data_IF_958208429055
#
_entry.id   IF_958208429055
#
_cell.length_a   1.000
_cell.length_b   1.000
_cell.length_c   1.000
_cell.angle_alpha   90.00
_cell.angle_beta   90.00
_cell.angle_gamma   90.00
#
_symmetry.space_group_name_H-M   'P 1'
#
loop_
_entity.id
_entity.type
_entity.pdbx_description
1 polymer ?
#
# COMPACT_ATOMS: atom_id res chain seq x y z
N UNK A 1 1.43 8.69 58.08
CA UNK A 1 1.71 6.81 58.53
C UNK A 1 2.86 7.31 57.26
N UNK A 2 4.55 7.12 57.14
CA UNK A 2 4.81 6.97 55.99
C UNK A 2 4.80 8.11 54.91
N UNK A 3 5.70 9.55 54.93
CA UNK A 3 6.97 9.80 55.09
C UNK A 3 8.08 10.23 54.35
N UNK A 4 8.72 10.98 54.39
CA UNK A 4 9.97 11.30 53.44
C UNK A 4 9.95 11.70 52.20
N UNK A 5 10.54 12.72 51.56
CA UNK A 5 10.99 13.91 51.58
C UNK A 5 12.10 14.15 50.71
N UNK A 6 12.92 14.74 50.30
CA UNK A 6 14.45 15.30 49.62
C UNK A 6 13.86 15.40 47.98
N UNK A 7 14.34 16.60 47.29
CA UNK A 7 15.15 17.73 47.48
C UNK A 7 15.37 18.61 47.04
N UNK A 8 15.22 19.94 47.03
CA UNK A 8 15.46 21.22 46.57
C UNK A 8 16.60 21.80 46.52
N UNK A 9 17.13 22.04 45.30
CA UNK A 9 18.41 22.34 45.07
C UNK A 9 18.80 24.22 44.70
N UNK A 10 19.16 24.83 45.96
CA UNK A 10 19.37 25.92 45.79
C UNK A 10 20.72 26.01 44.88
N UNK A 11 20.97 26.77 43.80
CA UNK A 11 21.89 27.18 43.00
C UNK A 11 22.39 28.63 43.42
N UNK A 12 23.05 28.94 44.60
CA UNK A 12 23.81 30.67 45.01
C UNK A 12 25.20 30.87 44.13
N UNK A 13 24.37 31.98 43.58
CA UNK A 13 25.90 32.54 42.40
C UNK A 13 27.14 32.34 43.07
N UNK A 14 28.03 33.04 41.54
CA UNK A 14 29.77 32.61 41.84
C UNK A 14 30.00 34.19 41.33
N UNK A 15 30.26 34.98 41.39
CA UNK A 15 30.67 36.35 40.41
C UNK A 15 32.33 35.55 40.52
N UNK A 16 32.75 35.66 39.37
CA UNK A 16 34.01 35.36 39.01
C UNK A 16 34.57 36.59 38.10
N UNK A 17 35.24 37.17 38.42
CA UNK A 17 35.60 38.55 37.28
C UNK A 17 37.34 38.19 37.06
N UNK A 18 37.25 37.82 36.05
CA UNK A 18 38.40 37.55 34.78
C UNK A 18 38.47 38.88 34.15
N UNK A 19 39.57 39.42 34.21
CA UNK A 19 40.07 40.70 33.50
C UNK A 19 41.21 40.15 32.91
N UNK A 20 40.80 40.48 30.97
CA UNK A 20 41.62 41.02 30.44
C UNK A 20 42.82 40.13 29.49
N UNK A 21 42.23 39.41 28.45
CA UNK A 21 43.44 39.08 27.42
C UNK A 21 42.60 38.93 26.23
N UNK A 22 42.77 40.27 24.84
CA UNK A 22 42.17 40.60 23.83
C UNK A 22 42.47 39.83 22.78
N UNK A 23 41.43 38.73 22.30
CA UNK A 23 41.90 38.41 21.02
C UNK A 23 41.15 39.35 19.97
N UNK A 24 42.11 39.16 18.94
CA UNK A 24 42.09 39.83 17.71
C UNK A 24 40.37 39.43 16.84
N UNK A 25 39.81 40.52 16.35
CA UNK A 25 38.86 40.67 15.76
C UNK A 25 38.39 39.55 14.93
N UNK A 26 37.31 38.50 15.45
CA UNK A 26 36.73 37.72 14.09
C UNK A 26 34.77 38.68 14.15
N UNK A 27 35.10 39.05 13.11
CA UNK A 27 33.84 40.00 12.88
C UNK A 27 32.62 38.40 12.94
N UNK A 28 31.30 38.77 13.48
CA UNK A 28 30.70 37.77 12.55
C UNK A 28 30.89 37.87 10.98
N UNK A 29 31.10 36.73 10.54
CA UNK A 29 31.28 36.18 8.81
C UNK A 29 29.33 36.24 8.50
N UNK A 30 29.00 37.24 8.08
CA UNK A 30 27.87 37.08 7.63
C UNK A 30 27.27 36.08 6.96
N UNK A 31 26.85 35.00 7.41
CA UNK A 31 26.66 33.77 6.93
C UNK A 31 25.94 33.81 6.03
N UNK A 32 26.17 33.49 4.67
CA UNK A 32 25.76 33.96 4.01
C UNK A 32 25.29 32.46 3.19
N UNK A 33 23.73 33.13 3.54
CA UNK A 33 22.57 32.38 3.54
C UNK A 33 22.87 31.64 1.86
N UNK A 34 23.51 30.05 1.92
CA UNK A 34 23.79 29.51 0.97
C UNK A 34 22.29 29.33 -0.10
N UNK A 35 22.32 30.09 -1.18
CA UNK A 35 21.16 30.32 -2.25
C UNK A 35 20.54 28.99 -2.45
N UNK A 36 19.18 29.59 -2.56
CA UNK A 36 17.97 28.41 -1.63
C UNK A 36 18.05 27.05 -3.20
N UNK A 37 18.21 25.79 -2.77
CA UNK A 37 18.87 24.34 -3.69
C UNK A 37 17.63 24.73 -4.57
N UNK A 38 17.88 25.30 -5.51
CA UNK A 38 16.75 25.08 -7.50
C UNK A 38 17.24 23.33 -7.50
N UNK A 39 16.49 23.31 -7.11
CA UNK A 39 16.67 21.06 -7.63
C UNK A 39 16.57 21.21 -9.26
N UNK A 40 17.35 21.11 -10.21
CA UNK A 40 17.29 21.29 -11.41
C UNK A 40 15.99 20.07 -12.11
N UNK A 41 15.46 19.27 -11.11
CA UNK A 41 14.71 18.66 -12.23
C UNK A 41 13.42 19.24 -11.64
N UNK A 42 13.09 20.24 -11.43
CA UNK A 42 11.64 20.78 -11.05
C UNK A 42 11.14 20.48 -9.71
N UNK A 43 9.74 20.54 -9.79
CA UNK A 43 9.13 19.51 -8.82
C UNK A 43 8.33 18.57 -9.42
N UNK A 44 8.44 17.45 -8.68
CA UNK A 44 8.13 16.01 -9.46
C UNK A 44 6.29 15.92 -9.40
N UNK A 45 5.86 16.17 -10.55
CA UNK A 45 4.79 16.18 -10.73
C UNK A 45 3.85 15.16 -9.96
N UNK A 46 2.40 15.91 -9.04
CA UNK A 46 2.18 14.95 -7.91
C UNK A 46 1.27 14.04 -8.47
N UNK A 47 0.86 14.32 -9.40
CA UNK A 47 -0.57 13.40 -9.73
C UNK A 47 -0.19 12.79 -11.17
N UNK A 48 -0.28 10.88 -10.98
CA UNK A 48 -0.03 10.77 -12.08
C UNK A 48 -1.10 10.88 -13.08
N UNK A 49 -1.06 10.99 -14.38
CA UNK A 49 -2.00 11.19 -15.65
C UNK A 49 -2.91 9.90 -16.25
N UNK A 50 -2.29 8.80 -15.88
CA UNK A 50 -2.65 7.55 -16.18
C UNK A 50 -3.26 6.88 -14.90
N UNK A 51 -3.68 7.64 -13.91
CA UNK A 51 -3.99 7.04 -12.58
C UNK A 51 -5.80 7.03 -12.98
N UNK A 52 -6.64 6.45 -12.09
CA UNK A 52 -7.94 6.38 -12.02
C UNK A 52 -8.46 6.34 -10.36
N UNK A 53 -9.09 7.70 -10.54
CA UNK A 53 -10.19 7.75 -8.67
C UNK A 53 -10.83 6.10 -8.51
N UNK A 54 -10.65 5.85 -7.90
CA UNK A 54 -11.93 4.69 -7.44
C UNK A 54 -10.93 3.89 -5.78
N UNK A 55 -11.65 2.59 -5.97
CA UNK A 55 -11.30 2.04 -4.31
C UNK A 55 -11.21 0.45 -4.74
N UNK A 56 -9.90 0.04 -3.73
CA UNK A 56 -10.10 -1.60 -3.64
C UNK A 56 -10.30 -2.21 -2.48
N UNK A 57 -11.49 -3.14 -2.74
CA UNK A 57 -12.22 -3.76 -1.54
C UNK A 57 -11.89 -5.48 -1.30
N UNK A 58 -11.09 -5.72 -0.50
CA UNK A 58 -10.43 -6.45 0.39
C UNK A 58 -11.26 -7.27 1.02
N UNK A 59 -10.29 -9.01 0.78
CA UNK A 59 -11.91 -9.85 1.11
C UNK A 59 -12.16 -9.92 2.54
N UNK A 60 -11.24 -9.15 3.60
CA UNK A 60 -11.75 -9.34 4.78
C UNK A 60 -12.29 -7.91 5.21
N UNK A 61 -12.76 -7.12 4.09
CA UNK A 61 -14.10 -5.96 4.37
C UNK A 61 -12.86 -4.76 4.47
N UNK A 62 -11.86 -4.65 4.34
CA UNK A 62 -10.83 -3.54 4.20
C UNK A 62 -10.92 -2.70 3.11
N UNK A 63 -11.15 -1.59 3.00
CA UNK A 63 -11.24 -0.74 1.94
C UNK A 63 -10.64 0.66 2.04
N UNK A 64 -10.11 0.53 1.07
CA UNK A 64 -8.83 0.97 0.27
C UNK A 64 -8.68 2.39 -0.89
N UNK A 65 -9.49 3.52 -0.52
CA UNK A 65 -10.11 4.27 -1.68
C UNK A 65 -8.91 4.94 -1.94
N UNK A 66 -8.62 5.55 -2.98
CA UNK A 66 -7.48 6.19 -3.64
C UNK A 66 -7.43 6.53 -5.45
N UNK A 67 -6.14 7.10 -5.67
CA UNK A 67 -5.75 6.64 -7.42
C UNK A 67 -5.52 5.35 -7.30
N UNK A 68 -6.08 4.93 -8.20
CA UNK A 68 -5.59 3.44 -8.71
C UNK A 68 -5.14 3.60 -10.02
N UNK A 69 -3.52 3.02 -10.19
CA UNK A 69 -2.36 3.02 -11.08
C UNK A 69 -1.98 1.51 -11.51
N UNK A 70 -1.13 1.49 -12.45
CA UNK A 70 -0.68 0.33 -13.11
C UNK A 70 0.96 0.84 -13.43
N UNK A 71 1.89 -0.29 -13.52
CA UNK A 71 3.12 0.25 -13.89
C UNK A 71 3.03 1.04 -15.28
N UNK A 72 4.18 2.00 -14.87
CA UNK A 72 3.89 2.71 -16.74
C UNK A 72 4.02 1.79 -17.97
N UNK A 73 2.92 2.49 -18.90
CA UNK A 73 2.44 1.72 -19.91
C UNK A 73 1.81 0.62 -20.01
N UNK A 74 1.81 -0.37 -18.70
CA UNK A 74 1.17 -1.43 -18.43
C UNK A 74 -0.18 -1.86 -18.39
N UNK A 75 -1.16 -2.92 -19.06
CA UNK A 75 -2.08 -3.19 -19.51
C UNK A 75 -2.23 -4.53 -18.66
N UNK A 76 -3.84 -4.49 -18.26
CA UNK A 76 -4.11 -5.79 -17.57
C UNK A 76 -4.32 -6.87 -18.46
N UNK A 77 -3.31 -7.72 -17.93
CA UNK A 77 -3.18 -8.98 -19.00
C UNK A 77 -4.50 -9.96 -19.08
N UNK A 78 -5.82 -10.56 -19.33
CA UNK A 78 -6.92 -10.69 -18.79
C UNK A 78 -7.42 -12.36 -20.29
N UNK A 79 -7.46 -13.24 -20.02
CA UNK A 79 -7.64 -14.55 -21.06
C UNK A 79 -8.78 -14.26 -20.62
N UNK A 80 -9.52 -14.34 -21.68
CA UNK A 80 -10.83 -14.52 -21.73
C UNK A 80 -11.86 -15.67 -22.24
N UNK A 81 -12.46 -16.51 -21.44
CA UNK A 81 -12.51 -17.73 -22.05
C UNK A 81 -13.52 -17.98 -22.34
N UNK A 82 -14.47 -17.26 -22.90
CA UNK A 82 -15.47 -17.31 -24.08
C UNK A 82 -14.45 -17.31 -25.43
N UNK A 83 -13.88 -16.66 -25.80
CA UNK A 83 -12.92 -16.18 -26.66
C UNK A 83 -11.49 -17.15 -27.03
N UNK A 84 -11.05 -17.85 -25.99
CA UNK A 84 -10.17 -18.55 -25.90
C UNK A 84 -8.98 -17.84 -26.48
N UNK A 85 -8.89 -16.21 -26.18
CA UNK A 85 -7.62 -15.36 -26.40
C UNK A 85 -6.99 -14.58 -25.21
N UNK A 86 -5.91 -14.12 -25.08
CA UNK A 86 -5.23 -13.27 -23.88
C UNK A 86 -5.96 -11.27 -25.03
N UNK A 87 -6.29 -10.93 -23.88
CA UNK A 87 -6.76 -9.40 -24.04
C UNK A 87 -5.82 -8.85 -22.91
N UNK A 88 -5.46 -7.28 -23.82
CA UNK A 88 -5.01 -6.45 -23.07
C UNK A 88 -5.95 -5.13 -22.96
N UNK A 89 -6.46 -5.16 -21.43
CA UNK A 89 -7.47 -4.41 -21.41
C UNK A 89 -6.62 -2.85 -20.48
N UNK A 90 -6.18 -1.71 -20.99
CA UNK A 90 -6.24 -0.38 -20.14
C UNK A 90 -7.07 -0.20 -19.10
N UNK A 91 -6.47 0.56 -18.47
CA UNK A 91 -7.22 0.70 -16.84
C UNK A 91 -8.48 1.82 -16.64
N UNK A 92 -8.38 2.82 -18.48
CA UNK A 92 -9.33 4.14 -18.49
C UNK A 92 -10.55 3.68 -18.86
N UNK A 93 -10.94 2.15 -19.13
CA UNK A 93 -11.62 1.23 -19.95
C UNK A 93 -12.54 0.84 -19.06
N UNK A 94 -11.88 0.24 -18.16
CA UNK A 94 -12.44 -0.63 -17.05
C UNK A 94 -13.18 0.30 -15.63
N UNK A 95 -14.51 -0.49 -15.77
CA UNK A 95 -15.61 -0.01 -14.46
C UNK A 95 -15.21 -0.50 -13.54
N UNK A 96 -15.09 -1.90 -13.61
CA UNK A 96 -14.82 -2.96 -12.07
C UNK A 96 -14.51 -3.79 -12.44
N UNK A 97 -13.39 -4.44 -11.54
CA UNK A 97 -12.82 -5.87 -11.70
C UNK A 97 -13.62 -6.63 -10.32
N UNK A 98 -14.26 -7.82 -10.32
CA UNK A 98 -14.96 -8.86 -9.21
C UNK A 98 -13.76 -10.02 -9.69
N UNK A 99 -13.67 -10.21 -8.39
CA UNK A 99 -12.30 -11.50 -8.34
C UNK A 99 -13.52 -12.61 -7.35
N UNK A 100 -13.35 -13.95 -8.19
CA UNK A 100 -14.58 -15.00 -7.67
C UNK A 100 -13.15 -15.86 -7.45
N UNK A 101 -13.60 -16.66 -6.38
CA UNK A 101 -12.72 -17.88 -5.91
C UNK A 101 -13.57 -19.11 -6.82
N UNK A 102 -12.70 -19.71 -7.91
CA UNK A 102 -13.00 -20.51 -8.25
C UNK A 102 -12.84 -22.00 -7.28
N UNK A 103 -12.00 -22.23 -6.87
CA UNK A 103 -11.26 -23.25 -6.15
C UNK A 103 -10.38 -22.74 -4.65
N UNK A 104 -10.78 -23.48 -3.96
CA UNK A 104 -10.01 -23.49 -2.41
C UNK A 104 -9.34 -25.44 -2.49
N UNK A 105 -8.32 -25.79 -1.93
CA UNK A 105 -7.48 -26.80 -1.20
C UNK A 105 -6.56 -26.35 -0.42
N UNK A 106 -6.37 -27.39 0.37
CA UNK A 106 -5.42 -27.51 1.41
C UNK A 106 -4.36 -28.59 0.73
N UNK A 107 -3.33 -27.92 -0.06
CA UNK A 107 -1.93 -28.48 -0.38
C UNK A 107 -0.75 -29.40 0.01
N UNK A 108 -0.18 -30.28 -0.35
CA UNK A 108 0.80 -31.08 0.62
C UNK A 108 1.79 -30.51 -0.16
N UNK A 109 2.67 -30.44 0.93
CA UNK A 109 4.19 -29.84 0.38
C UNK A 109 5.00 -31.39 -0.13
N UNK A 110 5.67 -31.29 -1.21
CA UNK A 110 6.50 -32.14 -1.89
C UNK A 110 7.70 -31.92 -1.66
N UNK A 111 8.68 -32.48 -1.74
CA UNK A 111 9.77 -32.35 -2.26
C UNK A 111 10.39 -33.43 -2.96
N UNK A 112 11.20 -33.31 -3.93
CA UNK A 112 12.18 -34.50 -4.50
C UNK A 112 12.84 -34.88 -3.53
N UNK A 113 12.96 -36.55 -3.48
CA UNK A 113 13.65 -37.49 -2.30
C UNK A 113 14.65 -37.60 -3.04
N UNK A 114 15.55 -37.49 -3.51
CA UNK A 114 16.94 -37.29 -4.28
C UNK A 114 17.28 -36.13 -5.56
N UNK A 115 18.23 -35.79 -5.69
CA UNK A 115 18.18 -34.36 -6.91
C UNK A 115 18.62 -35.32 -8.19
N UNK A 116 17.39 -35.18 -9.33
CA UNK A 116 17.41 -36.20 -10.08
C UNK A 116 16.44 -37.55 -9.46
N UNK A 117 15.53 -37.41 -8.70
CA UNK A 117 14.94 -39.19 -9.02
C UNK A 117 13.15 -38.06 -8.48
N UNK A 118 12.45 -38.87 -9.87
CA UNK A 118 11.51 -38.30 -9.73
C UNK A 118 10.54 -38.81 -8.99
N UNK A 119 10.91 -39.53 -8.01
CA UNK A 119 9.73 -39.89 -6.76
C UNK A 119 9.67 -38.35 -5.77
N UNK A 120 8.41 -37.93 -5.31
CA UNK A 120 8.15 -36.90 -4.71
C UNK A 120 7.89 -37.60 -3.33
N UNK A 121 9.03 -36.96 -2.18
CA UNK A 121 8.00 -37.48 -0.47
C UNK A 121 7.20 -36.18 -0.24
N UNK A 122 6.37 -36.66 0.35
CA UNK A 122 5.46 -35.66 1.13
C UNK A 122 5.87 -35.36 2.53
N UNK A 123 5.94 -33.99 3.22
CA UNK A 123 6.80 -33.55 4.30
C UNK A 123 5.50 -33.56 5.41
N UNK A 124 4.18 -33.95 5.29
CA UNK A 124 3.64 -34.21 5.80
C UNK A 124 2.69 -32.52 6.31
N UNK A 125 3.50 -31.34 5.70
CA UNK A 125 3.37 -29.69 5.75
C UNK A 125 2.27 -29.81 4.50
N UNK A 126 0.92 -28.62 5.43
CA UNK A 126 0.20 -28.06 4.10
C UNK A 126 -0.07 -26.76 4.13
N UNK A 127 -0.07 -26.25 2.52
CA UNK A 127 -0.21 -24.44 2.92
C UNK A 127 -2.23 -24.71 2.33
N UNK A 128 -2.48 -23.73 2.57
CA UNK A 128 -3.67 -22.93 1.52
C UNK A 128 -3.29 -22.71 0.46
N UNK A 129 -4.27 -23.03 -0.63
CA UNK A 129 -4.01 -22.77 -1.99
C UNK A 129 -5.72 -22.45 -2.73
N UNK A 130 -6.00 -21.51 -3.63
CA UNK A 130 -6.96 -20.21 -3.65
C UNK A 130 -6.84 -20.07 -5.37
N UNK A 131 -7.29 -20.49 -6.07
CA UNK A 131 -7.58 -20.29 -7.50
C UNK A 131 -8.85 -19.44 -7.74
N UNK A 132 -8.66 -18.45 -8.61
CA UNK A 132 -9.17 -17.19 -8.68
C UNK A 132 -10.07 -16.62 -10.60
N UNK A 133 -11.01 -16.97 -10.52
CA UNK A 133 -11.18 -16.48 -11.89
C UNK A 133 -11.72 -14.77 -11.49
N UNK A 134 -11.67 -14.00 -12.40
CA UNK A 134 -11.92 -12.58 -12.20
C UNK A 134 -13.31 -12.16 -13.80
N UNK A 135 -13.38 -11.29 -13.15
CA UNK A 135 -14.57 -10.43 -13.92
C UNK A 135 -14.53 -9.41 -13.96
N UNK A 136 -13.92 -9.02 -15.46
CA UNK A 136 -14.10 -7.30 -15.62
C UNK A 136 -15.52 -6.94 -15.95
N UNK A 137 -15.76 -5.81 -15.67
CA UNK A 137 -16.95 -5.30 -16.40
C UNK A 137 -15.96 -3.86 -17.00
N UNK A 138 -16.18 -3.30 -18.32
CA UNK A 138 -15.72 -2.70 -18.69
C UNK A 138 -16.84 -1.20 -18.81
N UNK A 139 -16.39 0.11 -19.06
CA UNK A 139 -17.51 1.22 -19.17
C UNK A 139 -18.45 0.81 -19.83
N UNK A 140 -18.27 0.26 -21.16
CA UNK A 140 -19.94 -0.25 -21.78
C UNK A 140 -20.46 -1.12 -21.56
N UNK A 141 -20.22 -1.78 -20.30
CA UNK A 141 -21.19 -2.39 -19.76
C UNK A 141 -20.82 -4.14 -19.95
N UNK A 142 -19.75 -4.26 -21.01
CA UNK A 142 -19.31 -5.53 -21.46
C UNK A 142 -18.40 -6.14 -20.17
N UNK A 143 -18.65 -7.79 -20.33
CA UNK A 143 -18.42 -8.31 -19.42
C UNK A 143 -17.15 -9.52 -20.45
N UNK A 144 -16.01 -9.11 -19.16
CA UNK A 144 -14.72 -10.37 -19.55
C UNK A 144 -14.71 -10.73 -18.95
N UNK A 145 -14.50 -12.37 -18.55
CA UNK A 145 -14.36 -13.61 -17.57
C UNK A 145 -13.11 -13.96 -18.12
N UNK A 146 -12.23 -14.12 -16.60
CA UNK A 146 -11.55 -15.48 -17.07
C UNK A 146 -9.54 -14.82 -15.80
N UNK A 147 -9.38 -15.94 -16.15
CA UNK A 147 -8.00 -15.47 -15.53
C UNK A 147 -7.06 -14.28 -15.72
N UNK A 148 -7.02 -13.83 -14.76
CA UNK A 148 -5.92 -12.52 -14.67
C UNK A 148 -4.87 -12.27 -13.99
N UNK A 149 -3.99 -11.73 -15.00
CA UNK A 149 -3.05 -11.01 -13.98
C UNK A 149 -2.44 -9.61 -14.32
N UNK A 150 -1.95 -9.13 -13.16
CA UNK A 150 -0.96 -7.81 -12.82
C UNK A 150 -0.51 -7.23 -11.56
N UNK A 151 -0.59 -5.86 -11.74
CA UNK A 151 -0.16 -5.60 -10.14
C UNK A 151 -0.68 -4.12 -10.11
N UNK A 152 -1.87 -4.03 -9.50
CA UNK A 152 -2.10 -2.69 -9.05
C UNK A 152 -1.60 -1.50 -7.91
N UNK A 153 -1.93 -0.70 -8.39
CA UNK A 153 -1.12 0.64 -6.96
C UNK A 153 -2.58 1.11 -6.85
N UNK A 154 -2.59 1.68 -5.36
CA UNK A 154 -3.61 2.36 -4.69
C UNK A 154 -2.67 3.16 -4.05
N UNK A 155 -2.84 4.48 -4.61
CA UNK A 155 -2.19 5.72 -3.95
C UNK A 155 -3.43 6.69 -2.91
N UNK A 156 -3.36 7.00 -1.66
CA UNK A 156 -4.54 7.13 -0.82
C UNK A 156 -4.26 8.50 -0.67
N UNK A 157 -5.33 9.50 -0.85
CA UNK A 157 -5.73 10.66 -1.26
C UNK A 157 -4.68 11.63 0.33
N UNK A 158 -4.64 10.43 1.22
CA UNK A 158 -4.37 11.35 2.73
C UNK A 158 -3.09 12.45 2.85
N UNK A 159 -3.12 13.46 2.43
CA UNK A 159 -1.81 13.82 2.44
C UNK A 159 -1.76 14.10 4.37
N UNK A 160 -0.70 14.06 5.01
CA UNK A 160 -0.54 14.17 6.61
C UNK A 160 0.68 15.21 6.20
N UNK A 161 0.17 16.11 6.78
CA UNK A 161 0.74 17.38 6.47
C UNK A 161 1.00 17.27 8.09
N UNK A 162 2.32 16.72 8.99
CA UNK A 162 2.25 16.74 10.65
C UNK A 162 2.60 17.92 10.58
N UNK A 163 2.83 18.97 10.20
CA UNK A 163 3.03 20.63 10.71
C UNK A 163 2.95 21.39 9.42
N UNK A 164 2.62 22.97 9.30
CA UNK A 164 2.95 23.77 8.45
C UNK A 164 4.45 23.89 8.54
N UNK A 165 4.32 23.71 7.02
CA UNK A 165 5.51 24.11 6.56
C UNK A 165 6.26 22.77 6.24
N UNK A 166 5.89 21.84 6.45
CA UNK A 166 6.72 20.76 6.75
C UNK A 166 6.64 20.11 5.65
N UNK A 167 7.58 19.33 4.73
CA UNK A 167 7.48 18.18 3.47
C UNK A 167 6.17 17.52 3.73
N UNK A 168 5.27 17.55 2.54
CA UNK A 168 3.88 16.55 2.50
C UNK A 168 4.87 15.27 2.13
N UNK A 169 5.06 14.56 3.14
CA UNK A 169 5.43 13.08 2.67
C UNK A 169 4.15 12.44 2.30
N UNK A 170 4.28 11.78 0.87
CA UNK A 170 2.77 11.55 0.06
C UNK A 170 3.09 9.96 0.99
N UNK A 171 1.95 9.29 1.17
CA UNK A 171 1.55 7.78 1.89
C UNK A 171 2.00 7.28 0.82
N UNK A 172 2.93 6.14 0.92
CA UNK A 172 3.39 5.03 0.22
C UNK A 172 2.13 4.61 -0.78
N UNK A 173 2.28 3.96 -2.16
CA UNK A 173 1.25 3.67 -2.60
C UNK A 173 1.14 2.01 -1.95
N UNK A 174 0.27 1.79 -2.27
CA UNK A 174 -0.18 0.43 -2.05
C UNK A 174 -0.23 -0.75 -2.60
N UNK A 175 0.09 -2.31 -2.84
CA UNK A 175 0.84 -2.65 -3.99
C UNK A 175 -0.39 -3.93 -3.64
N UNK A 176 -0.95 -3.88 -4.70
CA UNK A 176 -2.19 -5.46 -4.73
C UNK A 176 -2.31 -6.11 -5.97
N UNK A 177 -1.57 -7.14 -6.01
CA UNK A 177 -1.18 -8.14 -6.99
C UNK A 177 -2.23 -8.99 -7.12
N UNK A 178 -2.75 -8.87 -8.64
CA UNK A 178 -3.97 -9.86 -9.22
C UNK A 178 -3.49 -10.98 -9.74
N UNK A 179 -3.21 -12.20 -9.28
CA UNK A 179 -2.79 -12.93 -9.96
C UNK A 179 -3.84 -14.43 -10.44
N UNK A 180 -3.65 -15.25 -11.32
CA UNK A 180 -4.95 -16.70 -11.11
C UNK A 180 -4.83 -17.42 -9.69
N UNK A 181 -3.60 -17.65 -9.18
CA UNK A 181 -3.50 -18.81 -8.55
C UNK A 181 -2.59 -18.25 -6.99
N UNK A 182 -3.20 -18.13 -5.60
CA UNK A 182 -2.47 -17.64 -4.44
C UNK A 182 -1.90 -18.89 -3.75
N UNK A 183 -0.89 -18.65 -3.40
CA UNK A 183 -0.33 -19.74 -2.13
C UNK A 183 -0.24 -19.54 -0.97
N UNK A 184 -0.46 -19.77 0.16
CA UNK A 184 -0.36 -18.70 1.51
C UNK A 184 0.98 -19.74 2.26
N UNK A 185 1.29 -19.15 3.70
CA UNK A 185 2.69 -19.90 3.85
C UNK A 185 1.55 -21.42 4.57
N UNK A 186 2.98 -21.97 5.16
CA UNK A 186 2.93 -23.31 5.62
C UNK A 186 2.44 -23.16 6.63
N UNK A 187 1.11 -24.11 7.28
CA UNK A 187 0.62 -24.36 8.81
C UNK A 187 -0.55 -23.30 8.68
N UNK A 188 -0.62 -22.46 7.87
CA UNK A 188 -2.18 -21.50 8.03
C UNK A 188 -3.01 -22.08 7.42
N UNK A 189 -4.94 -21.80 7.60
CA UNK A 189 -5.66 -21.89 6.73
C UNK A 189 -6.10 -21.10 5.45
N UNK A 190 -7.34 -21.49 5.09
CA UNK A 190 -7.63 -20.61 4.15
C UNK A 190 -7.65 -19.77 4.43
N UNK A 191 -8.57 -19.17 5.17
CA UNK A 191 -9.10 -18.05 6.11
C UNK A 191 -8.35 -16.68 6.06
N UNK A 192 -6.87 -17.56 6.27
CA UNK A 192 -5.60 -16.27 6.44
C UNK A 192 -5.55 -16.05 4.61
N UNK A 193 -5.46 -16.22 3.75
CA UNK A 193 -5.54 -15.80 2.50
C UNK A 193 -6.30 -14.42 2.01
N UNK A 194 -5.99 -13.62 2.41
CA UNK A 194 -6.60 -12.17 2.00
C UNK A 194 -6.14 -11.82 0.48
N UNK A 195 -7.64 -11.72 -0.03
CA UNK A 195 -7.59 -11.16 -1.54
C UNK A 195 -8.25 -10.17 -2.12
N UNK A 196 -7.95 -9.25 -2.48
CA UNK A 196 -8.71 -8.03 -3.13
C UNK A 196 -10.10 -9.22 -4.19
N UNK A 197 -11.01 -8.63 -3.63
CA UNK A 197 -12.11 -9.16 -4.00
C UNK A 197 -13.02 -8.14 -4.69
N UNK A 198 -12.79 -6.73 -4.95
CA UNK A 198 -13.39 -6.18 -6.17
C UNK A 198 -12.47 -4.54 -6.07
N UNK A 199 -12.49 -4.70 -7.59
CA UNK A 199 -11.95 -2.73 -7.78
C UNK A 199 -12.89 -2.07 -8.16
N UNK A 200 -12.95 -0.89 -8.16
CA UNK A 200 -13.98 -0.18 -8.82
C UNK A 200 -13.72 1.18 -8.78
N UNK A 201 -13.87 1.87 -10.42
CA UNK A 201 -12.74 2.66 -10.90
C UNK A 201 -14.02 3.85 -11.34
N UNK A 202 -13.47 5.13 -11.19
CA UNK A 202 -14.95 6.00 -11.53
C UNK A 202 -14.66 7.31 -9.95
N UNK A 203 -14.68 8.26 -10.68
CA UNK A 203 -14.85 9.62 -9.04
C UNK A 203 -16.34 9.31 -8.52
N UNK A 204 -17.39 8.54 -8.97
CA UNK A 204 -18.76 8.38 -8.04
C UNK A 204 -17.89 6.87 -7.27
N UNK A 205 -17.45 5.85 -7.81
CA UNK A 205 -16.65 4.66 -7.39
C UNK A 205 -16.01 4.88 -5.95
N UNK A 206 -14.81 6.38 -6.17
CA UNK A 206 -13.74 6.96 -5.17
C UNK A 206 -14.55 7.41 -4.06
N UNK A 207 -16.56 8.33 -4.66
CA UNK A 207 -16.97 8.51 -3.09
C UNK A 207 -17.41 7.78 -2.76
N UNK A 208 -18.36 6.60 -3.23
CA UNK A 208 -18.85 5.25 -2.29
C UNK A 208 -18.00 4.84 -1.65
N UNK A 209 -16.35 4.20 -1.95
CA UNK A 209 -15.23 3.96 -1.56
C UNK A 209 -14.62 4.59 0.07
N UNK A 210 -14.94 6.10 -0.06
CA UNK A 210 -14.55 7.35 1.07
C UNK A 210 -15.39 6.85 2.33
N UNK A 211 -16.86 6.65 1.49
CA UNK A 211 -17.72 7.02 2.75
C UNK A 211 -18.50 5.18 3.22
N UNK A 212 -17.38 4.04 2.46
CA UNK A 212 -17.53 2.70 3.46
C UNK A 212 -16.66 2.74 4.28
N UNK A 213 -15.24 3.40 4.23
CA UNK A 213 -14.15 3.42 4.30
C UNK A 213 -14.43 4.00 5.88
N UNK A 214 -14.90 5.15 6.06
CA UNK A 214 -15.24 5.97 6.79
C UNK A 214 -16.35 5.48 7.99
N UNK A 215 -17.35 4.52 6.89
CA UNK A 215 -18.44 3.68 7.89
C UNK A 215 -17.86 2.68 8.62
N UNK A 216 -16.80 1.78 8.40
CA UNK A 216 -15.96 0.69 8.69
C UNK A 216 -15.10 1.19 9.87
N UNK A 217 -14.22 2.30 9.52
CA UNK A 217 -13.90 2.86 10.91
C UNK A 217 -14.15 3.25 12.35
N UNK A 218 -15.99 3.53 11.97
CA UNK A 218 -16.60 3.82 13.17
C UNK A 218 -17.04 2.57 13.90
N UNK A 219 -17.22 1.51 13.05
CA UNK A 219 -17.59 0.10 13.32
C UNK A 219 -16.52 -0.60 14.47
N UNK A 220 -15.26 -0.32 13.82
CA UNK A 220 -14.27 -0.49 14.66
C UNK A 220 -13.83 0.20 15.75
N UNK A 221 -13.92 1.38 15.88
CA UNK A 221 -13.58 2.22 16.69
C UNK A 221 -14.70 1.76 18.08
N UNK A 222 -16.21 1.19 18.14
CA UNK A 222 -16.99 1.53 18.56
C UNK A 222 -16.95 -0.05 19.47
N UNK A 223 -15.73 -1.17 18.58
CA UNK A 223 -15.92 -2.51 19.48
C UNK A 223 -14.70 -2.45 20.35
N UNK A 224 -13.73 -1.33 20.35
CA UNK A 224 -12.30 -1.26 21.69
C UNK A 224 -13.10 -0.32 23.08
#
# INVERSE_FOLDING_TARGET
MFDSIWKLLVFVGGVLLVVGLAPWGTGPLAGGAEPPVISPFGQAPSVREDAVPGYVEMSDGTIHPGQVYLTRDARLKIFDEKLNRQREVPLRVIGQIECKVKREWMEQEWKFKEAASDEKMFTGRTYPAREYVHTITLRDERQITGPLSGIVYVQPYAYTASEPGAYRTRPKAERYLLQKRSKGELGKKLDSLVYVKRITLGDEALAEGRRKAAQRRREEGDRD
#
